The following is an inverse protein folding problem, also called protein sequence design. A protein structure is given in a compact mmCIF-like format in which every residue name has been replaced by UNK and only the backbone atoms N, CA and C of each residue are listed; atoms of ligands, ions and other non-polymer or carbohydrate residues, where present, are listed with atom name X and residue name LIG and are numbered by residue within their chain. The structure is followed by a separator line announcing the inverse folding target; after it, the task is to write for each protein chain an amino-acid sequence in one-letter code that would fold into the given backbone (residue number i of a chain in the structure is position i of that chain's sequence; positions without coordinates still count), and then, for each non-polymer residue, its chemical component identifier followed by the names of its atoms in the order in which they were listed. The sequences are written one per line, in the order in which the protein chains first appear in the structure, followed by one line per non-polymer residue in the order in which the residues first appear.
data_IF_410903733244
#
_entry.id   IF_410903733244
#
_cell.length_a   1.000
_cell.length_b   1.000
_cell.length_c   1.000
_cell.angle_alpha   90.00
_cell.angle_beta   90.00
_cell.angle_gamma   90.00
#
_symmetry.space_group_name_H-M   'P 1'
#
loop_
_entity.id
_entity.type
_entity.pdbx_description
1 polymer ?
#
# COMPACT_ATOMS: atom_id res chain seq x y z
N UNK A 1 -29.73 -1.23 -26.71
CA UNK A 1 -29.43 -2.44 -25.62
C UNK A 1 -28.34 -2.45 -25.82
N UNK A 2 -27.17 -1.72 -25.33
CA UNK A 2 -25.64 -3.02 -25.10
C UNK A 2 -25.91 -4.42 -24.47
N UNK A 3 -25.02 -4.92 -25.54
CA UNK A 3 -25.19 -6.65 -25.48
C UNK A 3 -24.29 -6.52 -24.49
N UNK A 4 -25.15 -7.06 -23.15
CA UNK A 4 -24.54 -7.96 -22.21
C UNK A 4 -23.81 -9.45 -22.41
N UNK A 5 -22.76 -9.43 -21.27
CA UNK A 5 -22.08 -10.64 -21.52
C UNK A 5 -21.81 -11.03 -20.01
N UNK A 6 -22.26 -12.56 -19.64
CA UNK A 6 -21.90 -13.01 -18.19
C UNK A 6 -20.08 -13.54 -18.12
N UNK A 7 -19.64 -12.71 -17.02
CA UNK A 7 -18.65 -12.99 -16.38
C UNK A 7 -18.63 -14.34 -14.93
N UNK A 8 -18.13 -15.46 -15.42
CA UNK A 8 -18.30 -16.09 -14.51
C UNK A 8 -16.89 -16.68 -13.51
N UNK A 9 -16.55 -16.01 -12.40
CA UNK A 9 -15.08 -15.54 -11.23
C UNK A 9 -15.44 -16.55 -10.08
N UNK A 10 -14.46 -17.25 -10.13
CA UNK A 10 -14.16 -18.14 -9.02
C UNK A 10 -13.07 -17.72 -8.04
N UNK A 11 -13.86 -17.12 -6.80
CA UNK A 11 -12.82 -15.91 -5.87
C UNK A 11 -12.92 -16.92 -4.46
N UNK A 12 -11.75 -16.89 -3.54
CA UNK A 12 -12.05 -16.86 -2.05
C UNK A 12 -13.03 -16.11 -1.41
N UNK A 13 -14.15 -16.92 -0.54
CA UNK A 13 -15.22 -16.29 -0.01
C UNK A 13 -14.32 -15.04 1.09
N UNK A 14 -13.67 -15.44 1.93
CA UNK A 14 -13.21 -14.22 2.86
C UNK A 14 -12.43 -13.28 1.98
N UNK A 15 -11.87 -13.43 0.81
CA UNK A 15 -11.64 -12.35 -0.13
C UNK A 15 -12.67 -11.43 -0.59
N UNK A 16 -13.88 -12.33 -1.29
CA UNK A 16 -15.29 -11.46 -1.95
C UNK A 16 -15.92 -11.00 -0.83
N UNK A 17 -15.69 -11.56 0.75
CA UNK A 17 -16.70 -10.68 1.47
C UNK A 17 -15.31 -9.15 1.97
N UNK A 18 -14.87 -8.82 2.06
CA UNK A 18 -13.64 -8.20 2.44
C UNK A 18 -13.45 -7.31 0.99
N UNK A 19 -13.51 -7.38 -0.18
CA UNK A 19 -13.84 -6.53 -0.94
C UNK A 19 -15.31 -5.75 -1.03
N UNK A 20 -16.45 -6.75 -1.24
CA UNK A 20 -17.61 -5.95 -0.76
C UNK A 20 -18.04 -5.48 0.21
N UNK A 21 -17.17 -5.58 1.80
CA UNK A 21 -17.32 -4.72 2.71
C UNK A 21 -16.75 -3.18 2.44
N UNK A 22 -15.52 -3.38 1.65
CA UNK A 22 -14.67 -1.94 0.90
C UNK A 22 -15.66 -0.97 0.18
N UNK A 23 -16.33 -1.74 -1.13
CA UNK A 23 -17.09 -1.38 -1.80
C UNK A 23 -18.61 -0.87 -1.69
N UNK A 24 -19.13 -1.65 -0.35
CA UNK A 24 -20.29 -0.76 0.18
C UNK A 24 -20.15 0.12 0.59
N UNK A 25 -19.23 0.64 1.33
CA UNK A 25 -18.74 1.94 1.96
C UNK A 25 -18.22 2.77 0.76
N UNK A 26 -18.23 2.62 -0.09
CA UNK A 26 -17.60 3.71 -1.41
C UNK A 26 -19.13 3.46 -2.05
N UNK A 27 -20.39 2.70 -1.56
CA UNK A 27 -21.35 2.81 -2.82
C UNK A 27 -21.39 2.11 -3.94
N UNK A 28 -20.19 1.54 -4.04
CA UNK A 28 -20.09 0.77 -5.11
C UNK A 28 -20.59 -1.04 -5.47
N UNK A 29 -21.46 -1.35 -6.25
CA UNK A 29 -21.79 -2.44 -6.44
C UNK A 29 -20.64 -3.49 -6.73
N UNK A 30 -20.29 -4.76 -6.45
CA UNK A 30 -19.33 -6.05 -7.06
C UNK A 30 -19.48 -5.64 -8.29
N UNK A 31 -20.43 -5.84 -9.47
CA UNK A 31 -20.41 -6.09 -10.88
C UNK A 31 -19.90 -4.54 -11.74
N UNK A 32 -20.22 -3.43 -10.95
CA UNK A 32 -20.17 -2.26 -11.40
C UNK A 32 -18.59 -1.96 -10.64
N UNK A 33 -17.93 -2.59 -10.36
CA UNK A 33 -16.30 -2.40 -9.61
C UNK A 33 -15.64 -3.27 -10.72
N UNK A 34 -16.48 -4.54 -11.04
CA UNK A 34 -15.65 -5.77 -12.47
C UNK A 34 -16.08 -4.61 -13.65
N UNK A 35 -16.89 -3.99 -14.18
CA UNK A 35 -16.90 -3.39 -15.01
C UNK A 35 -16.20 -2.19 -15.31
N UNK A 36 -15.49 -1.45 -14.23
CA UNK A 36 -14.79 -0.36 -14.27
C UNK A 36 -13.29 -1.04 -14.33
N UNK A 37 -13.09 -2.15 -13.85
CA UNK A 37 -11.44 -2.71 -14.04
C UNK A 37 -11.21 -3.08 -15.02
N UNK A 38 -12.34 -4.02 -15.90
CA UNK A 38 -12.37 -4.00 -17.45
C UNK A 38 -12.16 -2.93 -18.25
N UNK A 39 -13.41 -1.60 -18.15
CA UNK A 39 -12.94 -0.75 -18.33
C UNK A 39 -10.96 0.28 -18.42
N UNK A 40 -11.20 -0.11 -17.87
CA UNK A 40 -9.59 0.52 -16.78
C UNK A 40 -8.39 -0.43 -18.03
N UNK A 41 -8.58 -1.66 -18.15
CA UNK A 41 -7.42 -2.43 -18.94
C UNK A 41 -7.80 -1.89 -20.21
N UNK A 42 -9.10 -1.65 -21.13
CA UNK A 42 -9.19 -1.11 -22.23
C UNK A 42 -8.51 0.13 -22.40
N UNK A 43 -8.64 1.11 -21.50
CA UNK A 43 -8.15 2.38 -21.76
C UNK A 43 -7.15 2.89 -21.52
N UNK A 44 -5.87 1.66 -20.28
CA UNK A 44 -4.61 2.10 -20.17
C UNK A 44 -4.00 1.30 -21.35
N UNK A 45 -4.64 -0.21 -21.62
CA UNK A 45 -3.74 -1.09 -22.61
C UNK A 45 -2.97 -2.01 -21.63
N UNK A 46 -3.45 -1.68 -20.57
CA UNK A 46 -2.87 -2.84 -19.47
C UNK A 46 -3.15 -3.41 -18.39
N UNK A 47 -2.88 -3.95 -17.35
CA UNK A 47 -3.25 -4.00 -15.97
C UNK A 47 -3.18 -2.92 -14.91
N UNK A 48 -4.26 -2.05 -14.61
CA UNK A 48 -4.53 -0.98 -14.15
C UNK A 48 -4.17 -1.01 -12.41
N UNK A 49 -2.97 -1.59 -12.13
CA UNK A 49 -2.40 -1.51 -11.00
C UNK A 49 -1.11 -2.54 -11.07
N UNK A 50 -0.18 -1.72 -10.39
CA UNK A 50 1.87 -2.46 -10.75
C UNK A 50 1.91 -3.85 -10.27
N UNK A 51 2.35 -4.68 -11.25
CA UNK A 51 2.58 -6.03 -11.21
C UNK A 51 3.77 -6.17 -10.67
N UNK A 52 4.12 -6.15 -9.54
CA UNK A 52 5.56 -6.44 -9.15
C UNK A 52 5.34 -6.72 -7.29
N UNK A 53 6.29 -7.64 -6.87
CA UNK A 53 6.68 -7.73 -5.21
C UNK A 53 6.40 -6.02 -4.85
N UNK A 54 5.73 -6.21 -3.36
CA UNK A 54 5.70 -5.56 -2.68
C UNK A 54 7.51 -4.59 -2.52
N UNK A 55 7.50 -3.61 -3.05
CA UNK A 55 8.90 -2.58 -3.21
C UNK A 55 8.72 -1.86 -1.92
N UNK A 56 10.02 -2.17 -0.79
CA UNK A 56 10.01 -1.19 -0.15
C UNK A 56 9.71 0.22 -0.13
N UNK A 57 8.79 0.83 0.85
CA UNK A 57 8.21 2.51 0.54
C UNK A 57 10.10 3.33 0.09
N UNK A 58 10.31 3.88 -0.82
CA UNK A 58 11.11 4.46 -1.31
C UNK A 58 12.04 5.11 0.25
N UNK A 59 11.41 5.87 0.45
CA UNK A 59 11.55 6.85 1.66
C UNK A 59 12.17 5.87 2.95
N UNK A 60 12.46 4.37 2.85
CA UNK A 60 12.85 3.66 3.67
C UNK A 60 14.04 2.71 2.58
N UNK A 61 13.84 2.81 1.53
CA UNK A 61 15.08 1.68 0.78
C UNK A 61 16.23 2.07 0.85
N UNK A 62 17.18 1.92 1.38
CA UNK A 62 18.21 2.57 1.24
C UNK A 62 19.06 1.72 -0.21
N UNK A 63 18.74 1.09 -0.75
CA UNK A 63 19.15 0.58 -1.79
C UNK A 63 18.73 1.70 -3.28
N UNK A 64 18.01 3.14 -2.99
CA UNK A 64 17.85 4.15 -3.61
C UNK A 64 17.76 5.30 -3.03
N UNK A 65 18.82 5.23 -2.02
CA UNK A 65 19.56 6.38 -1.46
C UNK A 65 20.83 6.57 -2.05
N UNK A 66 21.40 7.88 -2.46
CA UNK A 66 22.36 8.18 -2.39
C UNK A 66 23.55 8.12 -0.76
N UNK A 67 24.84 8.10 -1.03
CA UNK A 67 25.56 8.02 0.16
C UNK A 67 25.49 9.28 1.10
N UNK A 68 25.32 10.38 0.15
CA UNK A 68 24.90 11.44 0.79
C UNK A 68 23.64 11.51 1.73
N UNK A 69 22.60 11.07 1.02
CA UNK A 69 21.75 11.24 1.99
C UNK A 69 21.28 10.07 3.31
N UNK A 70 22.32 9.12 3.45
CA UNK A 70 22.40 7.92 4.24
C UNK A 70 23.53 8.89 5.22
N UNK A 71 24.30 9.45 4.70
CA UNK A 71 25.19 10.11 5.68
C UNK A 71 24.44 11.21 6.54
N UNK A 72 23.88 12.11 5.96
CA UNK A 72 23.03 13.21 6.54
C UNK A 72 21.81 12.22 7.64
N UNK A 73 21.21 11.49 7.10
CA UNK A 73 20.05 10.90 8.43
C UNK A 73 21.30 9.76 9.65
N UNK A 74 22.56 9.64 9.39
CA UNK A 74 23.35 9.27 10.75
C UNK A 74 23.88 10.56 11.28
N UNK A 75 24.45 11.69 10.63
CA UNK A 75 24.26 12.84 11.17
C UNK A 75 22.93 13.32 12.15
N UNK A 76 22.19 13.36 11.92
CA UNK A 76 20.91 13.72 11.87
C UNK A 76 20.75 12.90 13.68
N UNK A 77 20.85 11.86 13.64
CA UNK A 77 20.57 10.79 14.56
C UNK A 77 22.02 11.01 15.61
N UNK A 78 23.03 11.40 14.69
CA UNK A 78 23.97 11.29 16.37
C UNK A 78 23.82 13.07 16.91
N UNK A 79 23.36 13.49 15.86
CA UNK A 79 23.07 15.17 16.84
C UNK A 79 21.79 15.21 18.06
N UNK A 80 20.82 14.15 17.35
CA UNK A 80 19.81 13.57 18.36
C UNK A 80 20.68 12.90 19.72
N UNK A 81 21.34 11.85 19.81
CA UNK A 81 22.23 11.76 20.58
C UNK A 81 22.96 12.86 21.26
N UNK A 82 23.51 13.57 21.09
CA UNK A 82 24.68 14.47 21.76
C UNK A 82 23.66 15.67 22.83
N UNK A 83 22.14 15.50 21.91
CA UNK A 83 21.31 16.57 22.45
C UNK A 83 20.05 15.86 23.90
N UNK A 84 20.82 14.51 24.02
CA UNK A 84 19.71 13.61 24.34
C UNK A 84 18.45 13.80 24.20
N UNK A 85 18.30 13.12 23.05
CA UNK A 85 16.69 12.75 22.44
C UNK A 85 16.60 11.69 21.98
N UNK A 86 17.35 10.76 23.14
CA UNK A 86 17.44 9.81 22.73
C UNK A 86 16.02 8.76 23.62
N UNK A 87 15.55 7.31 22.65
CA UNK A 87 14.50 6.84 23.81
C UNK A 87 14.89 5.28 24.05
N UNK A 88 14.66 4.43 25.19
CA UNK A 88 14.68 3.08 25.25
C UNK A 88 14.23 2.38 24.17
N UNK A 89 14.45 1.45 23.44
CA UNK A 89 14.73 0.80 22.22
C UNK A 89 13.40 -0.19 22.29
N UNK A 90 12.94 -0.68 23.52
CA UNK A 90 11.97 -1.85 23.35
C UNK A 90 10.77 -0.60 23.85
N UNK A 91 10.89 0.42 24.89
CA UNK A 91 9.93 1.38 25.06
C UNK A 91 9.39 1.91 23.18
N UNK A 92 10.65 2.50 22.38
CA UNK A 92 10.25 2.83 20.93
C UNK A 92 9.11 1.74 19.89
N UNK A 93 9.75 1.03 20.42
CA UNK A 93 9.21 -0.53 19.34
C UNK A 93 8.10 -0.42 19.88
N UNK A 94 7.46 -0.35 21.46
CA UNK A 94 5.92 -0.65 21.89
C UNK A 94 5.35 0.30 21.56
N UNK A 95 5.67 1.61 21.48
CA UNK A 95 4.98 2.75 20.60
C UNK A 95 4.34 2.42 19.15
N UNK A 96 5.34 2.48 18.74
CA UNK A 96 5.53 2.26 16.91
C UNK A 96 4.55 1.28 16.95
N UNK A 97 4.27 0.34 17.65
CA UNK A 97 3.27 -1.14 17.31
C UNK A 97 1.79 -0.49 17.81
N UNK A 98 1.64 0.08 18.78
CA UNK A 98 0.29 0.83 18.97
C UNK A 98 -0.17 1.70 18.21
N UNK A 99 0.82 2.57 17.12
CA UNK A 99 0.22 3.80 16.83
C UNK A 99 -0.04 3.43 15.27
N UNK A 100 0.40 2.29 15.21
CA UNK A 100 -0.09 1.57 13.16
C UNK A 100 -0.35 -0.06 13.51
N UNK A 101 -1.57 -0.05 14.40
CA UNK A 101 -2.42 -0.73 14.99
C UNK A 101 -3.49 -1.13 14.23
#
# INVERSE_FOLDING_TARGET
MEKTATLNLRVNPTTKKSAEDVLSRLGIPMSTAIDMYLKQITLTGGIPFKVALPQALDAINADLMTTAEIHTKLQEGFDDIEAGRVQDAKSAFAAFRESHR
#
